data_IF_156906083835
#
_entry.id   IF_156906083835
#
_cell.length_a   1.000
_cell.length_b   1.000
_cell.length_c   1.000
_cell.angle_alpha   90.00
_cell.angle_beta   90.00
_cell.angle_gamma   90.00
#
_symmetry.space_group_name_H-M   'P 1'
#
loop_
_entity.id
_entity.type
_entity.pdbx_description
1 polymer ?
#
# COMPACT_ATOMS: atom_id res chain seq x y z
N UNK A 1 17.04 20.16 -13.40
CA UNK A 1 16.53 18.43 -13.89
C UNK A 1 17.27 17.49 -13.48
N UNK A 2 16.90 16.85 -12.39
CA UNK A 2 17.50 15.64 -12.14
C UNK A 2 17.12 14.80 -12.72
N UNK A 3 18.14 13.59 -13.36
CA UNK A 3 18.01 12.88 -14.22
C UNK A 3 17.36 11.44 -13.13
N UNK A 4 16.84 11.83 -11.55
CA UNK A 4 16.43 10.56 -11.20
C UNK A 4 14.98 11.57 -11.08
N UNK A 5 14.00 11.59 -11.89
CA UNK A 5 12.88 12.26 -11.05
C UNK A 5 12.03 10.89 -11.51
N UNK A 6 11.46 10.65 -10.91
CA UNK A 6 10.29 9.87 -10.61
C UNK A 6 9.92 7.91 -10.48
N UNK A 7 9.27 7.24 -10.70
CA UNK A 7 8.93 6.22 -10.12
C UNK A 7 10.23 4.98 -11.09
N UNK A 8 10.59 4.28 -10.31
CA UNK A 8 11.74 3.60 -10.77
C UNK A 8 10.94 1.61 -11.48
N UNK A 9 11.23 1.21 -12.20
CA UNK A 9 10.30 0.13 -12.68
C UNK A 9 11.70 -0.75 -12.26
N UNK A 10 10.91 -1.95 -11.24
CA UNK A 10 11.65 -2.73 -10.82
C UNK A 10 11.25 -4.28 -10.93
N UNK A 11 11.80 -5.59 -11.18
CA UNK A 11 11.35 -6.74 -11.18
C UNK A 11 11.34 -7.41 -9.86
N UNK A 12 10.45 -8.66 -9.63
CA UNK A 12 10.19 -8.69 -8.22
C UNK A 12 11.64 -9.32 -7.73
N UNK A 13 12.39 -9.98 -8.48
CA UNK A 13 13.91 -10.50 -8.05
C UNK A 13 14.81 -9.24 -7.16
N UNK A 14 14.57 -8.25 -8.32
CA UNK A 14 15.26 -7.34 -7.68
C UNK A 14 14.78 -6.60 -6.25
N UNK A 15 13.22 -6.51 -6.37
CA UNK A 15 12.80 -6.01 -5.04
C UNK A 15 12.74 -6.75 -4.23
N UNK A 16 13.11 -8.39 -4.12
CA UNK A 16 13.09 -9.49 -3.69
C UNK A 16 14.85 -9.25 -2.73
N UNK A 17 15.55 -8.82 -3.35
CA UNK A 17 17.08 -8.63 -3.23
C UNK A 17 17.12 -7.24 -2.50
N UNK A 18 16.60 -6.17 -2.60
CA UNK A 18 16.90 -4.92 -2.05
C UNK A 18 15.88 -4.40 -0.91
N UNK A 19 14.10 -4.92 -1.07
CA UNK A 19 13.57 -4.86 -0.09
C UNK A 19 13.14 -5.62 0.19
N UNK A 20 13.10 -7.00 0.82
CA UNK A 20 12.92 -7.69 1.28
C UNK A 20 12.55 -7.51 2.89
N UNK A 21 13.22 -7.06 3.35
CA UNK A 21 13.56 -6.48 4.85
C UNK A 21 12.41 -5.68 5.23
N UNK A 22 12.46 -5.22 4.15
CA UNK A 22 11.03 -3.68 4.42
C UNK A 22 10.05 -4.30 5.54
N UNK A 23 9.54 -3.43 6.41
CA UNK A 23 8.37 -3.65 7.32
C UNK A 23 7.26 -3.36 6.82
N UNK A 24 6.99 -2.29 5.88
CA UNK A 24 5.82 -1.61 5.76
C UNK A 24 5.90 -1.68 3.90
N UNK A 25 4.54 -1.91 3.06
CA UNK A 25 4.47 -1.50 1.99
C UNK A 25 3.62 -0.92 1.62
N UNK A 26 3.72 0.65 0.66
CA UNK A 26 2.52 1.19 0.24
C UNK A 26 2.48 1.31 -1.07
N UNK A 27 1.28 2.17 -1.19
CA UNK A 27 1.06 1.93 -3.04
C UNK A 27 0.86 0.52 -3.24
N UNK A 28 0.51 -0.70 -2.58
CA UNK A 28 0.05 -2.34 -3.43
C UNK A 28 -0.89 -2.06 -4.04
N UNK A 29 -0.96 -2.22 -5.50
CA UNK A 29 -1.94 -2.20 -6.36
C UNK A 29 -2.66 -4.22 -6.24
N UNK A 30 -3.08 -4.21 -5.27
CA UNK A 30 -3.62 -5.20 -4.69
C UNK A 30 -5.09 -5.19 -3.62
N UNK A 31 -6.49 -5.49 -3.80
CA UNK A 31 -6.82 -4.89 -2.44
C UNK A 31 -6.57 -6.41 -1.92
N UNK A 32 -6.36 -7.47 -1.71
CA UNK A 32 -6.27 -8.36 -1.02
C UNK A 32 -4.66 -8.87 -1.00
N UNK A 33 -4.55 -9.84 0.24
CA UNK A 33 -3.01 -10.61 0.11
C UNK A 33 -3.60 -12.06 -0.75
N UNK A 34 -4.76 -12.53 -1.25
CA UNK A 34 -4.92 -13.22 -2.17
C UNK A 34 -4.73 -13.09 -3.68
N UNK A 35 -5.28 -11.64 -3.84
CA UNK A 35 -4.97 -11.36 -5.07
C UNK A 35 -3.66 -10.68 -5.61
N UNK A 36 -2.91 -10.31 -4.71
CA UNK A 36 -1.33 -9.95 -4.26
C UNK A 36 -0.48 -11.78 -4.66
N UNK A 37 -1.08 -12.40 -4.16
CA UNK A 37 -0.23 -13.87 -4.16
C UNK A 37 -0.58 -14.78 -5.87
N UNK A 38 -1.91 -14.33 -6.80
CA UNK A 38 -2.41 -14.64 -7.78
C UNK A 38 -1.33 -13.48 -8.99
N UNK A 39 -0.95 -12.29 -8.21
CA UNK A 39 -0.12 -11.50 -9.45
C UNK A 39 1.07 -12.22 -9.57
N UNK A 40 2.04 -12.49 -8.30
CA UNK A 40 3.08 -13.48 -7.93
C UNK A 40 2.95 -13.87 -6.79
N UNK A 41 3.56 -15.30 -6.94
CA UNK A 41 3.36 -15.93 -5.24
C UNK A 41 4.83 -15.51 -4.73
N UNK A 42 5.69 -14.56 -5.44
CA UNK A 42 7.13 -14.05 -4.84
C UNK A 42 6.91 -13.38 -3.81
N UNK A 43 5.65 -12.54 -3.68
CA UNK A 43 5.27 -11.44 -2.80
C UNK A 43 5.12 -11.39 -1.63
N UNK A 44 4.78 -12.61 -1.34
CA UNK A 44 4.72 -13.71 0.26
C UNK A 44 6.12 -13.91 0.62
N UNK A 45 7.17 -13.77 -0.14
CA UNK A 45 8.59 -13.79 0.82
C UNK A 45 8.74 -12.50 1.24
N UNK A 46 8.05 -11.09 0.84
CA UNK A 46 8.57 -10.00 1.13
C UNK A 46 7.89 -9.87 3.10
N UNK A 47 8.81 -9.38 3.71
CA UNK A 47 8.28 -9.31 5.38
C UNK A 47 7.29 -8.32 5.07
N UNK A 48 6.61 -7.44 4.77
CA UNK A 48 5.50 -6.50 4.96
C UNK A 48 4.43 -7.25 4.56
N UNK A 49 4.77 -8.35 3.78
CA UNK A 49 3.58 -9.34 3.58
C UNK A 49 3.12 -10.06 4.37
N UNK A 50 4.59 -10.95 4.60
CA UNK A 50 4.00 -11.87 5.89
C UNK A 50 3.65 -11.22 7.30
N UNK A 51 4.11 -10.23 7.68
CA UNK A 51 3.59 -9.26 8.95
C UNK A 51 2.12 -8.46 8.68
N UNK A 52 1.97 -8.77 7.50
CA UNK A 52 0.18 -7.96 7.27
C UNK A 52 0.39 -6.21 7.19
N UNK A 53 1.21 -6.19 6.77
CA UNK A 53 1.53 -4.27 6.54
C UNK A 53 1.49 -3.96 5.78
N UNK A 54 0.80 -4.43 4.34
CA UNK A 54 0.79 -3.57 3.11
C UNK A 54 -0.90 -3.24 3.04
N UNK A 55 -0.44 -2.13 2.38
CA UNK A 55 -1.53 -0.77 2.13
C UNK A 55 -1.24 -0.71 0.58
N UNK A 56 -3.30 -0.82 0.06
CA UNK A 56 -3.19 0.27 -0.79
C UNK A 56 -3.95 2.03 -0.84
N UNK A 57 -4.02 2.25 -2.16
CA UNK A 57 -4.35 3.49 -2.22
C UNK A 57 -6.01 3.80 -2.86
N UNK A 58 -6.47 2.50 -2.73
CA UNK A 58 -8.17 2.34 -2.95
C UNK A 58 -9.29 2.91 -2.33
N UNK A 59 -8.79 3.42 -1.18
CA UNK A 59 -9.91 3.71 -0.16
C UNK A 59 -11.17 4.68 -0.20
N UNK A 60 -10.57 5.64 -0.94
CA UNK A 60 -11.47 6.47 -1.56
C UNK A 60 -12.04 6.17 -3.18
N UNK A 61 -11.96 4.75 -3.69
CA UNK A 61 -12.54 4.83 -4.69
C UNK A 61 -13.65 5.03 -5.50
N UNK A 62 -14.29 5.23 -7.11
CA UNK A 62 -15.54 5.23 -7.11
C UNK A 62 -15.76 3.93 -8.54
N UNK A 63 -16.69 3.49 -8.57
CA UNK A 63 -17.23 2.14 -9.47
C UNK A 63 -16.75 2.87 -10.78
N UNK A 64 -16.76 3.91 -11.29
CA UNK A 64 -16.06 4.33 -12.41
C UNK A 64 -14.68 4.67 -12.62
N UNK A 65 -13.83 4.09 -11.49
CA UNK A 65 -12.57 3.77 -11.51
C UNK A 65 -11.71 5.29 -10.93
N UNK A 66 -12.62 6.36 -10.65
CA UNK A 66 -11.76 7.62 -10.20
C UNK A 66 -11.80 7.43 -8.64
N UNK A 67 -10.41 7.58 -8.23
CA UNK A 67 -9.47 7.70 -7.30
C UNK A 67 -9.16 8.72 -6.95
N UNK A 68 -9.32 9.55 -5.52
CA UNK A 68 -9.18 10.76 -4.94
C UNK A 68 -7.48 10.31 -4.05
N UNK A 69 -7.44 9.46 -3.81
CA UNK A 69 -5.49 9.57 -3.76
C UNK A 69 -5.13 10.48 -4.67
N UNK A 70 -5.02 10.58 -6.09
CA UNK A 70 -4.55 10.81 -7.04
C UNK A 70 -5.03 11.89 -7.53
N UNK A 71 -6.38 12.76 -6.88
CA UNK A 71 -6.68 13.88 -6.89
C UNK A 71 -6.85 15.02 -6.15
N UNK A 72 -6.75 14.66 -4.83
CA UNK A 72 -6.52 15.16 -3.98
C UNK A 72 -5.75 15.14 -2.72
N UNK A 73 -4.96 13.81 -2.57
CA UNK A 73 -4.25 14.06 -1.84
C UNK A 73 -2.54 14.60 -2.13
N UNK A 74 -2.64 15.61 -3.01
CA UNK A 74 -1.34 16.12 -3.06
C UNK A 74 -1.26 17.89 -2.38
N UNK A 75 -2.88 17.74 -2.69
CA UNK A 75 -3.63 19.05 -1.73
C UNK A 75 -4.03 19.11 -0.48
N UNK A 76 -4.07 17.76 0.30
CA UNK A 76 -4.06 17.40 1.77
C UNK A 76 -3.11 16.66 2.44
N UNK A 77 -1.51 16.95 2.42
CA UNK A 77 -0.51 16.26 2.75
C UNK A 77 -0.90 16.20 4.31
N UNK A 78 -1.09 16.55 4.99
CA UNK A 78 -1.88 16.38 6.30
C UNK A 78 -2.70 14.98 6.59
N UNK A 79 -3.53 14.45 5.63
CA UNK A 79 -4.74 13.82 5.96
C UNK A 79 -3.45 12.59 5.15
N UNK A 80 -2.59 12.54 4.17
CA UNK A 80 -1.70 11.47 3.86
C UNK A 80 -0.80 11.28 4.79
N UNK A 81 -0.60 12.14 5.44
CA UNK A 81 0.87 11.94 6.73
C UNK A 81 0.22 11.18 7.52
N UNK A 82 -1.31 11.43 8.07
CA UNK A 82 -1.98 11.28 9.08
C UNK A 82 -2.29 9.73 9.15
N UNK A 83 -2.38 9.80 8.13
CA UNK A 83 -2.76 7.95 7.08
C UNK A 83 -1.49 7.07 7.61
N UNK A 84 -0.07 7.96 7.12
CA UNK A 84 1.00 6.86 7.25
C UNK A 84 1.23 6.76 8.60
N UNK A 85 1.17 7.82 9.33
CA UNK A 85 1.19 7.58 11.09
C UNK A 85 0.45 6.56 12.05
N UNK A 86 -1.05 6.68 10.98
CA UNK A 86 -1.73 5.66 12.00
C UNK A 86 -1.44 4.46 11.39
N UNK A 87 -0.81 3.82 10.00
CA UNK A 87 -0.20 2.68 9.61
C UNK A 87 0.96 2.27 9.84
N UNK A 88 1.77 3.03 10.91
CA UNK A 88 2.86 2.53 11.54
C UNK A 88 3.11 2.90 13.10
N UNK A 89 2.37 3.43 13.63
CA UNK A 89 1.99 4.03 14.82
C UNK A 89 0.80 4.10 15.30
N UNK A 90 -0.02 2.86 15.06
CA UNK A 90 -1.44 3.15 15.30
C UNK A 90 -1.84 3.48 16.60
N UNK A 91 -0.95 3.44 17.69
CA UNK A 91 -1.48 3.72 19.11
C UNK A 91 -0.95 5.77 19.52
N UNK A 92 -1.00 6.52 18.34
CA UNK A 92 -0.72 7.82 18.54
C UNK A 92 -1.99 8.14 17.47
N UNK A 93 -2.57 7.85 17.01
CA UNK A 93 -4.23 8.41 16.45
C UNK A 93 -5.31 7.64 16.61
N UNK A 94 -5.25 6.79 17.26
CA UNK A 94 -6.28 5.60 18.12
C UNK A 94 -7.86 5.63 17.23
N UNK A 95 -8.37 7.06 17.28
CA UNK A 95 -9.84 7.51 16.38
C UNK A 95 -9.50 7.95 15.05
N UNK A 96 -8.51 7.69 15.04
CA UNK A 96 -8.31 8.07 13.41
C UNK A 96 -8.40 6.64 12.46
N UNK A 97 -9.36 7.14 11.29
CA UNK A 97 -9.55 6.13 10.48
C UNK A 97 -9.14 6.96 8.90
N UNK A 98 -8.25 5.74 8.31
CA UNK A 98 -7.89 6.09 7.38
C UNK A 98 -8.57 6.61 6.26
N UNK A 99 -7.99 8.08 5.54
CA UNK A 99 -8.38 8.94 4.50
C UNK A 99 -8.35 8.31 2.84
N UNK A 100 -6.97 7.77 2.63
CA UNK A 100 -6.45 7.74 1.39
C UNK A 100 -6.20 6.59 1.21
N UNK A 101 -5.36 5.74 1.94
CA UNK A 101 -5.03 4.42 2.01
C UNK A 101 -5.73 3.67 2.84
N UNK A 102 -5.76 2.07 2.45
CA UNK A 102 -6.60 1.05 3.70
C UNK A 102 -5.35 -0.48 3.59
N UNK A 103 -5.47 -0.90 4.32
CA UNK A 103 -4.66 -2.24 4.73
C UNK A 103 -5.30 -3.36 3.52
N UNK A 104 -4.69 -3.74 2.86
CA UNK A 104 -4.69 -5.18 2.16
C UNK A 104 -5.86 -6.19 3.07
N UNK A 105 -6.99 -6.53 2.26
CA UNK A 105 -7.89 -7.14 2.88
C UNK A 105 -7.15 -8.96 3.25
N UNK A 106 -7.73 -9.80 4.43
CA UNK A 106 -7.31 -10.54 4.98
C UNK A 106 -7.97 -11.76 5.10
N UNK A 107 -8.93 -11.92 4.02
CA UNK A 107 -10.13 -12.47 3.92
C UNK A 107 -9.11 -13.95 2.96
N UNK A 108 -9.67 -15.22 3.63
CA UNK A 108 -9.80 -16.27 2.68
C UNK A 108 -10.92 -16.38 1.83
N UNK A 109 -10.59 -17.24 0.42
CA UNK A 109 -11.51 -17.41 -0.82
C UNK A 109 -12.40 -17.10 -0.14
N UNK A 110 -13.76 -16.22 -1.50
CA UNK A 110 -15.05 -16.40 -0.89
C UNK A 110 -15.57 -17.66 -1.75
N UNK A 111 -16.46 -18.42 -1.45
CA UNK A 111 -16.74 -19.53 -2.53
C UNK A 111 -17.79 -18.84 -3.41
#
# INVERSE_FOLDING_TARGET
>A
DHPESGSIGLDIESILTQFAGADYWFGCEADSYAELAEKDAKYLLLNAVKRRKVFNNHNRTTPAGGNDYFESAVAHPDLMLSDLIKAVYPEVLPDYSFTYIKPLEREPFRE
#
